data_IF_251445161018
#
_entry.id   IF_251445161018
#
_cell.length_a   1.000
_cell.length_b   1.000
_cell.length_c   1.000
_cell.angle_alpha   90.00
_cell.angle_beta   90.00
_cell.angle_gamma   90.00
#
_symmetry.space_group_name_H-M   'P 1'
#
loop_
_entity.id
_entity.type
_entity.pdbx_description
1 polymer ?
#
# COMPACT_ATOMS: atom_id res chain seq x y z
N UNK A 1 20.37 6.72 -7.90
CA UNK A 1 19.23 6.28 -7.09
C UNK A 1 19.48 7.27 -6.25
N UNK A 2 18.45 8.01 -5.92
CA UNK A 2 18.25 9.27 -5.06
C UNK A 2 17.80 8.06 -3.64
N UNK A 3 18.28 8.51 -2.31
CA UNK A 3 18.05 7.45 -1.35
C UNK A 3 16.67 7.40 -0.53
N UNK A 4 15.55 6.40 -1.10
CA UNK A 4 14.06 6.35 -0.68
C UNK A 4 14.82 5.50 0.64
N UNK A 5 13.62 6.58 1.93
CA UNK A 5 13.80 6.06 3.18
C UNK A 5 13.35 4.70 3.78
N UNK A 6 13.76 3.69 3.75
CA UNK A 6 12.84 2.05 3.54
C UNK A 6 13.47 1.82 4.85
N UNK A 7 12.20 1.39 5.39
CA UNK A 7 12.18 0.45 6.63
C UNK A 7 12.28 -0.70 6.52
N UNK A 8 12.71 -1.38 7.81
CA UNK A 8 13.56 -2.44 7.82
C UNK A 8 12.16 -2.79 8.98
N UNK A 9 11.36 -4.23 7.87
CA UNK A 9 10.44 -5.38 8.46
C UNK A 9 11.03 -6.48 9.90
N UNK A 10 11.44 -5.77 10.63
CA UNK A 10 12.43 -6.69 11.77
C UNK A 10 11.25 -7.11 12.35
N UNK A 11 11.50 -8.34 13.37
CA UNK A 11 10.84 -8.77 14.08
C UNK A 11 10.21 -8.18 15.32
N UNK A 12 11.00 -6.81 15.62
CA UNK A 12 10.16 -5.77 16.12
C UNK A 12 9.56 -5.48 15.85
N UNK A 13 9.90 -4.18 14.41
CA UNK A 13 8.74 -3.87 13.62
C UNK A 13 7.43 -4.68 14.01
N UNK A 14 7.19 -5.47 13.08
CA UNK A 14 6.15 -6.49 12.59
C UNK A 14 5.21 -6.49 13.74
N UNK A 15 6.12 -7.14 14.99
CA UNK A 15 5.15 -6.75 16.29
C UNK A 15 5.05 -5.35 16.51
N UNK A 16 5.77 -4.30 16.90
CA UNK A 16 5.04 -3.04 17.19
C UNK A 16 3.91 -2.94 16.11
N UNK A 17 3.85 -3.32 14.64
CA UNK A 17 2.58 -2.69 13.97
C UNK A 17 1.64 -3.95 13.94
N UNK A 18 2.10 -4.69 14.74
CA UNK A 18 0.68 -5.91 14.98
C UNK A 18 -0.03 -5.68 16.13
N UNK A 19 0.36 -5.02 17.22
CA UNK A 19 0.01 -4.34 18.31
C UNK A 19 -0.65 -3.25 18.20
N UNK A 20 -0.47 -2.23 17.03
CA UNK A 20 -1.08 -0.92 16.67
C UNK A 20 0.03 0.23 17.35
N UNK A 21 1.09 -0.07 18.33
CA UNK A 21 2.12 0.92 18.56
C UNK A 21 3.09 1.77 17.76
N UNK A 22 3.31 0.80 16.50
CA UNK A 22 3.57 1.73 14.71
C UNK A 22 2.71 1.65 13.77
N UNK A 23 2.36 2.85 13.12
CA UNK A 23 1.27 2.88 11.95
C UNK A 23 2.40 3.28 11.16
N UNK A 24 2.55 2.65 10.18
CA UNK A 24 3.00 3.06 8.68
C UNK A 24 1.79 3.74 7.63
N UNK A 25 2.33 4.65 6.87
CA UNK A 25 1.56 4.80 5.67
C UNK A 25 1.37 4.30 5.16
N UNK A 26 0.12 3.99 4.64
CA UNK A 26 0.20 2.91 2.81
C UNK A 26 0.70 3.55 1.78
N UNK A 27 1.71 3.00 1.30
CA UNK A 27 2.87 3.34 0.12
C UNK A 27 3.76 3.72 0.69
N UNK A 28 4.75 4.13 2.05
CA UNK A 28 5.84 3.83 2.51
C UNK A 28 6.80 2.74 1.93
N UNK A 29 7.63 3.00 1.78
CA UNK A 29 8.96 1.91 1.30
C UNK A 29 9.48 1.33 2.34
N UNK A 30 9.15 0.00 2.39
CA UNK A 30 9.87 -1.39 3.89
C UNK A 30 10.54 -2.28 3.08
N UNK A 31 11.67 -3.07 3.67
CA UNK A 31 12.54 -4.17 3.47
C UNK A 31 12.39 -5.25 4.42
N UNK A 32 12.26 -6.52 3.65
CA UNK A 32 11.97 -7.49 5.03
C UNK A 32 12.65 -9.05 3.87
N UNK A 33 12.58 -10.09 4.24
CA UNK A 33 13.14 -11.01 3.90
C UNK A 33 12.56 -11.32 2.32
N UNK A 34 11.94 -10.76 1.20
CA UNK A 34 11.65 -10.75 0.10
C UNK A 34 12.14 -9.69 -0.52
N UNK A 35 12.94 -9.12 0.02
CA UNK A 35 13.91 -7.79 -0.42
C UNK A 35 12.45 -6.55 0.00
N UNK A 36 12.92 -5.78 -1.50
CA UNK A 36 12.01 -4.36 -1.01
C UNK A 36 10.64 -4.37 -1.42
N UNK A 37 9.79 -3.20 -0.74
CA UNK A 37 8.48 -3.36 -1.11
C UNK A 37 7.88 -2.01 -0.82
N UNK A 38 6.30 -2.03 -1.44
CA UNK A 38 5.75 -0.96 -0.40
C UNK A 38 4.70 -1.27 0.57
N UNK A 39 4.62 -0.54 1.91
CA UNK A 39 3.54 -0.96 3.12
C UNK A 39 1.80 -0.64 2.49
N UNK A 40 0.62 -2.03 2.40
CA UNK A 40 -0.14 -1.88 2.20
C UNK A 40 -0.98 -1.67 3.57
N UNK A 41 -1.18 -2.35 4.77
CA UNK A 41 -1.23 -2.47 5.75
C UNK A 41 -0.80 -3.49 6.49
N UNK A 42 -1.39 -3.32 7.99
CA UNK A 42 -1.14 -4.47 9.02
C UNK A 42 -2.69 -4.45 9.43
N UNK A 43 -2.93 -5.95 9.88
CA UNK A 43 -4.23 -6.75 9.76
C UNK A 43 -3.68 -6.82 11.30
N UNK A 44 -4.63 -6.20 12.41
CA UNK A 44 -4.44 -6.07 13.66
C UNK A 44 -4.85 -7.44 14.36
N UNK A 45 -5.93 -8.46 14.03
CA UNK A 45 -6.39 -9.45 14.38
C UNK A 45 -5.65 -10.40 14.29
N UNK A 46 -4.37 -10.52 12.78
CA UNK A 46 -3.75 -11.38 12.25
C UNK A 46 -2.45 -11.57 12.95
N UNK A 47 -1.95 -9.92 13.02
CA UNK A 47 -0.78 -8.97 13.12
C UNK A 47 -0.20 -9.63 11.52
N UNK A 48 -0.95 -9.88 10.62
CA UNK A 48 -0.18 -9.95 8.87
C UNK A 48 -0.03 -8.84 8.70
N UNK A 49 1.06 -8.40 8.35
CA UNK A 49 1.50 -7.18 7.72
C UNK A 49 1.50 -7.41 6.08
N UNK A 50 0.87 -6.51 5.49
CA UNK A 50 0.65 -6.78 3.96
C UNK A 50 1.64 -5.49 3.41
N UNK A 51 2.47 -6.44 2.31
CA UNK A 51 3.66 -5.30 1.67
C UNK A 51 3.36 -5.79 -0.18
N UNK A 52 3.26 -5.02 -0.80
CA UNK A 52 3.32 -5.08 -2.37
C UNK A 52 5.21 -5.18 -2.96
N UNK A 53 5.79 -6.37 -2.63
CA UNK A 53 6.70 -6.54 -2.82
C UNK A 53 7.24 -6.01 -4.22
N UNK A 54 8.64 -5.56 -4.88
CA UNK A 54 9.32 -5.49 -5.66
C UNK A 54 9.54 -6.85 -6.31
N UNK A 55 9.11 -6.89 -8.12
CA UNK A 55 9.79 -8.25 -8.25
C UNK A 55 11.04 -8.24 -8.98
N UNK A 56 11.95 -9.00 -9.12
CA UNK A 56 12.95 -9.04 -10.06
C UNK A 56 13.22 -8.39 -11.09
N UNK A 57 13.30 -7.36 -12.24
CA UNK A 57 12.78 -7.26 -13.32
C UNK A 57 12.21 -5.80 -13.70
N UNK A 58 11.40 -5.79 -12.39
CA UNK A 58 10.19 -4.61 -12.22
C UNK A 58 10.62 -3.38 -12.25
N UNK A 59 10.49 -2.44 -13.37
CA UNK A 59 10.81 -0.64 -13.33
C UNK A 59 9.99 -0.59 -12.21
N UNK A 60 10.20 1.06 -11.90
CA UNK A 60 9.61 1.80 -11.03
C UNK A 60 8.06 2.08 -11.21
N UNK A 61 7.91 2.16 -12.39
CA UNK A 61 6.33 2.55 -13.01
C UNK A 61 5.38 1.11 -12.93
N UNK A 62 6.14 -0.13 -13.02
CA UNK A 62 5.61 -1.54 -13.30
C UNK A 62 5.20 -1.56 -11.53
N UNK A 63 6.22 -1.38 -10.50
CA UNK A 63 6.28 -1.65 -9.84
C UNK A 63 5.12 -0.81 -8.47
N UNK A 64 4.81 0.55 -9.32
CA UNK A 64 3.95 1.66 -8.94
C UNK A 64 2.40 1.65 -9.23
N UNK A 65 2.37 0.67 -10.91
CA UNK A 65 1.04 -0.12 -11.11
C UNK A 65 0.63 -1.06 -10.30
N UNK A 66 1.45 -1.81 -9.85
CA UNK A 66 1.23 -3.31 -9.13
C UNK A 66 0.56 -2.92 -7.65
N UNK A 67 1.58 -1.91 -7.23
CA UNK A 67 1.34 -1.27 -5.98
C UNK A 67 -0.09 -0.57 -5.90
N UNK A 68 -0.54 0.38 -7.04
CA UNK A 68 -1.75 0.76 -7.17
C UNK A 68 -3.08 -0.11 -7.05
N UNK A 69 -2.72 -1.23 -8.49
CA UNK A 69 -3.55 -2.49 -7.87
C UNK A 69 -3.40 -3.09 -6.98
N UNK A 70 -2.49 -3.37 -5.95
CA UNK A 70 -2.77 -3.88 -4.57
C UNK A 70 -3.61 -3.24 -3.69
N UNK A 71 -3.39 -1.63 -3.41
CA UNK A 71 -4.34 -0.99 -3.22
C UNK A 71 -5.74 -1.03 -3.52
N UNK A 72 -6.25 -0.81 -4.67
CA UNK A 72 -7.29 -1.11 -5.02
C UNK A 72 -8.18 -2.43 -4.82
N UNK A 73 -7.65 -3.96 -4.75
CA UNK A 73 -7.38 -4.82 -4.28
C UNK A 73 -7.55 -5.18 -2.94
N UNK A 74 -6.53 -4.45 -2.16
CA UNK A 74 -6.65 -4.63 -0.51
C UNK A 74 -7.78 -4.37 0.30
N UNK A 75 -8.62 -4.16 -0.53
CA UNK A 75 -10.64 -4.07 -0.02
C UNK A 75 -10.85 -5.25 0.10
N UNK A 76 -9.86 -6.49 0.57
CA UNK A 76 -10.40 -8.05 1.33
C UNK A 76 -10.74 -7.75 2.63
N UNK A 77 -11.64 -8.24 2.97
CA UNK A 77 -12.32 -7.44 4.37
C UNK A 77 -13.32 -6.69 4.78
N UNK A 78 -13.56 -6.24 5.95
CA UNK A 78 -14.18 -5.37 6.30
C UNK A 78 -14.43 -4.15 5.20
N UNK A 79 -13.53 -3.91 4.52
CA UNK A 79 -13.63 -2.93 3.28
C UNK A 79 -14.30 -3.30 1.74
N UNK A 80 -13.89 -4.91 1.60
CA UNK A 80 -15.09 -5.31 0.95
C UNK A 80 -15.99 -4.53 0.42
N UNK A 81 -17.16 -4.58 0.72
CA UNK A 81 -18.49 -3.24 0.60
C UNK A 81 -18.14 -2.01 0.14
N UNK A 82 -16.76 -1.65 0.34
CA UNK A 82 -16.05 -0.11 -0.33
C UNK A 82 -15.58 -0.36 -1.36
N UNK A 83 -15.34 -1.75 -1.75
CA UNK A 83 -14.54 -1.93 -3.63
C UNK A 83 -15.92 -2.26 -4.07
N UNK A 84 -16.77 -3.14 -4.21
CA UNK A 84 -18.14 -2.82 -4.96
C UNK A 84 -19.06 -1.80 -5.09
N UNK A 85 -19.12 -0.98 -3.72
CA UNK A 85 -19.28 0.49 -4.19
C UNK A 85 -18.41 1.37 -5.01
N UNK A 86 -17.18 1.33 -4.93
CA UNK A 86 -16.36 1.77 -5.75
C UNK A 86 -16.14 1.19 -7.28
N UNK A 87 -16.60 -0.34 -7.57
CA UNK A 87 -16.64 -0.85 -8.96
C UNK A 87 -17.83 0.13 -9.33
N UNK A 88 -19.19 0.03 -8.69
CA UNK A 88 -20.50 0.36 -9.06
C UNK A 88 -20.28 1.82 -9.60
N UNK A 89 -19.48 2.91 -8.82
CA UNK A 89 -19.41 4.20 -8.64
C UNK A 89 -18.70 4.32 -10.21
N UNK A 90 -17.76 3.70 -10.52
CA UNK A 90 -16.84 3.60 -11.83
C UNK A 90 -17.88 3.10 -12.66
N UNK A 91 -18.43 2.45 -12.56
CA UNK A 91 -19.31 1.48 -13.33
C UNK A 91 -20.63 3.23 -14.02
N UNK A 92 -20.40 3.90 -13.57
CA UNK A 92 -21.55 4.79 -13.37
C UNK A 92 -21.23 6.68 -13.83
N UNK A 93 -19.80 6.16 -13.94
CA UNK A 93 -19.18 7.65 -14.00
C UNK A 93 -19.36 8.99 -13.29
N UNK A 94 -19.97 8.73 -11.77
CA UNK A 94 -19.84 9.65 -10.58
C UNK A 94 -18.45 9.31 -9.95
N UNK A 95 -18.00 10.13 -9.96
CA UNK A 95 -16.42 10.18 -8.83
C UNK A 95 -16.48 11.16 -7.83
N UNK A 96 -17.44 11.29 -6.67
CA UNK A 96 -17.12 12.29 -5.90
C UNK A 96 -17.08 11.10 -3.99
N UNK A 97 -16.36 12.31 -3.84
CA UNK A 97 -15.62 11.64 -2.33
C UNK A 97 -14.84 10.58 -1.69
N UNK A 98 -13.02 10.90 -2.23
CA UNK A 98 -12.40 9.42 -2.17
C UNK A 98 -12.05 9.12 -0.82
N UNK A 99 -11.77 8.14 -0.27
CA UNK A 99 -11.77 7.70 1.06
C UNK A 99 -10.61 6.82 1.64
N UNK A 100 -10.21 7.06 2.76
CA UNK A 100 -8.80 7.25 3.70
C UNK A 100 -7.87 6.27 3.00
N UNK A 101 -8.06 5.02 3.00
CA UNK A 101 -6.88 4.48 2.92
C UNK A 101 -6.53 4.42 1.52
N UNK A 102 -7.35 4.38 0.42
CA UNK A 102 -7.39 4.76 -1.10
C UNK A 102 -6.40 6.00 -1.50
N UNK A 103 -7.18 7.06 -0.78
CA UNK A 103 -6.62 8.55 -0.55
C UNK A 103 -5.10 8.38 0.11
N UNK A 104 -4.94 7.49 1.26
CA UNK A 104 -3.97 7.46 1.68
C UNK A 104 -2.54 6.78 0.32
N UNK A 105 -3.13 5.38 0.19
CA UNK A 105 -2.29 4.66 -1.21
C UNK A 105 -1.65 6.27 -2.28
N UNK A 106 -3.05 6.79 -2.44
CA UNK A 106 -2.78 7.53 -3.62
C UNK A 106 -1.90 8.78 -3.35
N UNK A 107 -2.09 9.17 -2.24
CA UNK A 107 -1.30 10.56 -1.92
C UNK A 107 -0.08 10.18 -1.99
N UNK A 108 0.51 8.70 -2.01
CA UNK A 108 1.84 8.14 -1.76
C UNK A 108 2.42 7.32 -3.13
N UNK A 109 1.47 6.85 -4.30
CA UNK A 109 1.78 6.95 -5.34
C UNK A 109 2.35 8.17 -6.66
N UNK A 110 1.91 8.89 -5.65
CA UNK A 110 2.71 10.87 -6.59
C UNK A 110 3.67 10.86 -6.49
N UNK A 111 5.25 10.21 -5.41
CA UNK A 111 6.05 10.60 -5.59
C UNK A 111 7.29 9.80 -6.14
N UNK A 112 6.77 9.16 -7.37
CA UNK A 112 7.06 8.37 -8.50
C UNK A 112 6.97 9.48 -9.57
N UNK A 113 6.43 10.56 -9.75
CA UNK A 113 6.52 11.34 -10.97
C UNK A 113 6.78 12.86 -10.58
N UNK A 114 7.68 13.25 -11.16
CA UNK A 114 8.32 14.56 -10.93
C UNK A 114 9.61 14.91 -10.10
N UNK A 115 10.70 14.16 -10.41
CA UNK A 115 11.85 14.69 -10.62
C UNK A 115 13.14 14.28 -11.87
N UNK A 116 12.56 15.70 -12.51
CA UNK A 116 12.71 16.20 -14.20
C UNK A 116 12.46 15.26 -15.39
#
# INVERSE_FOLDING_TARGET
MPYVPTIDLTPQVSMLLARGMLRLNPGQWVRGGKGSGRYLRTDPRTGTTYVSWVRPGDDWRTAGERFHRACRKGYVGKYRPLYERDKALRAKGSLSKEMPLFHACSRNTGTAAAVH
#
